data_IF_946330661937
#
_entry.id   IF_946330661937
#
_cell.length_a   1.000
_cell.length_b   1.000
_cell.length_c   1.000
_cell.angle_alpha   90.00
_cell.angle_beta   90.00
_cell.angle_gamma   90.00
#
_symmetry.space_group_name_H-M   'P 1'
#
loop_
_entity.id
_entity.type
_entity.pdbx_description
1 polymer ?
#
# COMPACT_ATOMS: atom_id res chain seq x y z
N UNK A 1 5.54 -7.82 13.50
CA UNK A 1 6.18 -8.35 11.96
C UNK A 1 6.23 -9.77 12.10
N UNK A 2 6.75 -10.62 13.00
CA UNK A 2 6.96 -12.18 13.15
C UNK A 2 5.62 -13.35 12.96
N UNK A 3 4.19 -12.13 13.26
CA UNK A 3 2.99 -12.99 12.62
C UNK A 3 2.46 -12.72 11.01
N UNK A 4 2.82 -11.56 10.63
CA UNK A 4 2.51 -10.72 9.61
C UNK A 4 3.57 -12.22 8.60
N UNK A 5 5.03 -11.58 8.81
CA UNK A 5 5.90 -12.70 7.99
C UNK A 5 5.69 -13.91 8.09
N UNK A 6 4.78 -14.69 9.59
CA UNK A 6 4.69 -16.51 8.64
C UNK A 6 3.22 -16.31 8.17
N UNK A 7 2.21 -15.40 8.59
CA UNK A 7 1.22 -15.62 7.58
C UNK A 7 1.63 -15.62 5.80
N UNK A 8 2.37 -14.69 5.81
CA UNK A 8 2.74 -14.51 4.24
C UNK A 8 3.34 -15.84 3.93
N UNK A 9 4.30 -16.52 4.72
CA UNK A 9 4.85 -18.03 4.35
C UNK A 9 4.09 -19.08 4.07
N UNK A 10 2.95 -19.16 4.91
CA UNK A 10 2.11 -20.31 4.79
C UNK A 10 0.88 -19.63 3.03
N UNK A 11 0.58 -18.62 3.17
CA UNK A 11 0.20 -17.61 1.62
C UNK A 11 1.12 -18.26 0.45
N UNK A 12 2.75 -18.17 0.95
CA UNK A 12 3.77 -18.08 -0.45
C UNK A 12 3.58 -19.86 -1.05
N UNK A 13 3.55 -20.29 0.23
CA UNK A 13 3.89 -21.85 -0.58
C UNK A 13 2.30 -22.27 -0.74
N UNK A 14 1.27 -21.79 -0.54
CA UNK A 14 0.07 -22.44 -1.28
C UNK A 14 0.01 -21.78 -2.82
N UNK A 15 0.56 -20.56 -3.03
CA UNK A 15 0.64 -19.77 -4.32
C UNK A 15 1.93 -20.61 -5.13
N UNK A 16 2.56 -21.26 -4.47
CA UNK A 16 4.21 -22.22 -5.09
C UNK A 16 5.15 -20.84 -5.16
N UNK A 17 5.02 -20.08 -3.98
CA UNK A 17 6.21 -19.26 -4.26
C UNK A 17 6.69 -19.59 -3.32
N UNK A 18 8.58 -19.79 -3.26
CA UNK A 18 9.45 -20.06 -2.14
C UNK A 18 9.72 -18.73 -1.42
N UNK A 19 9.45 -18.70 -0.48
CA UNK A 19 9.41 -17.30 0.71
C UNK A 19 10.13 -17.57 1.67
N UNK A 20 11.55 -16.73 1.83
CA UNK A 20 12.07 -17.24 2.63
C UNK A 20 12.50 -15.62 3.84
N UNK A 21 11.81 -15.09 5.22
CA UNK A 21 12.12 -14.18 6.01
C UNK A 21 13.73 -14.17 6.57
N UNK A 22 13.79 -13.24 6.30
CA UNK A 22 15.65 -12.90 6.69
C UNK A 22 15.01 -11.37 7.92
N UNK A 23 15.51 -11.67 9.09
CA UNK A 23 15.47 -10.33 9.96
C UNK A 23 16.71 -9.68 9.84
N UNK A 24 16.18 -7.97 9.99
CA UNK A 24 17.47 -7.17 9.78
C UNK A 24 18.73 -7.48 10.78
N UNK A 25 19.66 -6.79 10.27
CA UNK A 25 20.77 -7.04 10.84
C UNK A 25 20.64 -5.68 12.02
N UNK A 26 21.56 -5.60 13.40
CA UNK A 26 21.41 -4.79 14.39
C UNK A 26 22.02 -3.12 13.70
N UNK A 27 22.31 -2.99 12.46
CA UNK A 27 22.59 -1.58 11.90
C UNK A 27 22.06 -1.28 10.51
N UNK A 28 22.09 -0.26 10.33
CA UNK A 28 21.65 0.00 8.92
C UNK A 28 23.09 -0.21 7.81
N UNK A 29 24.34 0.04 8.34
CA UNK A 29 25.05 0.06 7.09
C UNK A 29 25.02 -1.91 6.85
N UNK A 30 24.60 -2.75 8.00
CA UNK A 30 24.90 -4.33 7.49
C UNK A 30 23.52 -4.67 6.78
N UNK A 31 22.50 -4.11 7.25
CA UNK A 31 21.56 -4.03 6.45
C UNK A 31 21.11 -3.63 5.36
N UNK A 32 22.00 -2.56 4.66
CA UNK A 32 22.50 -2.59 3.16
C UNK A 32 22.98 -3.24 2.94
N UNK A 33 24.22 -3.84 3.59
CA UNK A 33 25.04 -4.75 2.70
C UNK A 33 24.12 -6.00 2.06
N UNK A 34 23.32 -6.21 3.21
CA UNK A 34 22.17 -7.44 3.19
C UNK A 34 21.37 -7.78 1.81
N UNK A 35 20.47 -6.37 1.70
CA UNK A 35 20.14 -5.76 1.17
C UNK A 35 20.96 -6.06 -0.82
N UNK A 36 22.10 -5.31 -0.76
CA UNK A 36 22.79 -6.13 -1.55
C UNK A 36 23.58 -6.73 -2.06
N UNK A 37 23.58 -7.82 -1.05
CA UNK A 37 23.90 -9.36 -1.56
C UNK A 37 22.16 -10.25 -2.06
N UNK A 38 21.46 -9.91 -1.38
CA UNK A 38 20.30 -10.67 -1.76
C UNK A 38 19.41 -9.91 -3.29
N UNK A 39 20.26 -8.55 -3.72
CA UNK A 39 19.93 -8.12 -4.98
C UNK A 39 20.70 -8.53 -6.02
N UNK A 40 21.95 -9.28 -5.50
CA UNK A 40 22.79 -9.59 -6.61
C UNK A 40 22.66 -11.39 -6.77
N UNK A 41 22.14 -11.62 -5.75
CA UNK A 41 21.85 -13.10 -6.05
C UNK A 41 20.80 -13.66 -7.38
N UNK A 42 21.91 -14.64 -8.16
CA UNK A 42 20.48 -15.01 -9.18
C UNK A 42 19.09 -15.86 -8.84
N UNK A 43 19.94 -16.56 -7.31
CA UNK A 43 18.55 -17.65 -6.77
C UNK A 43 17.45 -16.73 -6.14
N UNK A 44 17.44 -15.31 -6.34
CA UNK A 44 16.78 -14.63 -5.58
C UNK A 44 15.70 -13.98 -6.65
N UNK A 45 14.67 -13.96 -7.54
CA UNK A 45 13.97 -13.21 -8.02
C UNK A 45 13.09 -11.77 -7.61
N UNK A 46 12.90 -11.88 -5.87
CA UNK A 46 12.38 -10.99 -5.86
C UNK A 46 12.93 -10.62 -4.69
N UNK A 47 12.78 -9.22 -3.78
CA UNK A 47 12.55 -8.85 -2.46
C UNK A 47 11.77 -7.84 -2.08
N UNK A 48 11.27 -7.86 -0.85
CA UNK A 48 10.27 -7.16 -0.03
C UNK A 48 10.97 -6.26 1.36
N UNK A 49 11.50 -5.04 1.09
CA UNK A 49 12.03 -4.49 2.78
C UNK A 49 10.75 -4.39 3.28
N UNK A 50 10.75 -4.81 4.35
CA UNK A 50 9.34 -4.79 5.24
C UNK A 50 9.28 -3.24 6.22
N UNK A 51 8.51 -3.08 6.21
CA UNK A 51 8.43 -1.89 7.13
C UNK A 51 7.99 -1.93 8.61
N UNK A 52 8.62 -0.87 9.39
CA UNK A 52 9.80 -0.03 9.49
C UNK A 52 10.95 -0.65 8.97
N UNK A 53 11.70 0.40 8.82
CA UNK A 53 13.38 -0.20 8.34
C UNK A 53 14.50 0.00 9.52
N UNK A 54 15.35 -0.60 9.51
CA UNK A 54 16.13 -0.10 11.16
C UNK A 54 15.95 1.26 10.71
N UNK A 55 16.38 1.96 11.98
CA UNK A 55 16.58 3.06 12.09
C UNK A 55 18.24 3.84 11.81
N UNK A 56 17.99 4.23 10.72
CA UNK A 56 19.04 5.25 10.13
C UNK A 56 19.32 5.31 8.94
N UNK A 57 18.89 4.17 8.58
CA UNK A 57 18.29 3.77 7.07
C UNK A 57 17.75 4.31 6.34
N UNK A 58 18.21 4.80 5.57
CA UNK A 58 17.05 5.41 4.40
C UNK A 58 16.45 4.49 3.29
N UNK A 59 15.08 4.86 3.14
CA UNK A 59 13.91 4.32 2.30
C UNK A 59 14.66 4.61 0.57
N UNK A 60 14.61 5.29 0.40
CA UNK A 60 15.48 5.79 -1.13
C UNK A 60 17.08 4.58 -1.13
N UNK A 61 17.62 5.11 -0.19
CA UNK A 61 19.12 4.55 -0.07
C UNK A 61 19.12 2.56 -0.78
N UNK A 62 18.30 2.26 0.87
CA UNK A 62 17.63 1.16 0.60
C UNK A 62 16.90 0.30 -0.86
N UNK A 63 15.71 1.16 -1.13
CA UNK A 63 15.25 1.16 -2.68
C UNK A 63 16.56 0.65 -3.88
N UNK A 64 17.19 1.68 -3.83
CA UNK A 64 18.45 1.90 -4.94
C UNK A 64 19.25 0.96 -5.34
N UNK A 65 19.61 0.22 -3.83
CA UNK A 65 20.63 -0.74 -3.51
C UNK A 65 19.72 -2.34 -3.90
N UNK A 66 18.43 -2.36 -3.34
CA UNK A 66 17.73 -3.18 -4.19
C UNK A 66 17.78 -3.59 -5.78
N UNK A 67 17.45 -2.24 -6.20
CA UNK A 67 17.55 -2.25 -7.80
C UNK A 67 15.93 -2.41 -8.22
N UNK A 68 15.70 -2.02 -9.16
CA UNK A 68 14.00 -1.66 -9.91
C UNK A 68 13.98 -3.49 -10.55
N UNK A 69 14.58 -4.07 -10.62
CA UNK A 69 14.15 -5.54 -11.25
C UNK A 69 13.61 -6.17 -10.11
N UNK A 70 14.04 -6.23 -9.15
CA UNK A 70 13.40 -7.20 -7.90
C UNK A 70 13.05 -6.25 -6.35
N UNK A 71 12.56 -4.96 -6.89
CA UNK A 71 11.89 -4.24 -6.61
C UNK A 71 10.21 -4.79 -6.08
N UNK A 72 9.78 -6.19 -5.49
CA UNK A 72 8.27 -6.04 -5.47
C UNK A 72 7.27 -4.73 -5.18
N UNK A 73 7.70 -3.99 -4.31
CA UNK A 73 7.20 -2.80 -3.57
C UNK A 73 6.87 -1.94 -3.91
N UNK A 74 7.55 -1.86 -5.23
CA UNK A 74 7.67 -0.44 -6.50
C UNK A 74 7.89 0.78 -5.90
N UNK A 75 8.60 0.64 -4.88
CA UNK A 75 9.70 1.79 -4.06
C UNK A 75 10.95 2.61 -4.11
N UNK A 76 11.24 1.68 -5.77
CA UNK A 76 12.54 2.02 -6.88
C UNK A 76 11.88 3.33 -7.24
N UNK A 77 13.01 4.58 -7.38
CA UNK A 77 12.83 5.40 -8.33
C UNK A 77 12.32 5.58 -9.89
N UNK A 78 12.97 4.55 -10.40
CA UNK A 78 12.69 3.61 -11.90
C UNK A 78 10.83 3.61 -11.95
N UNK A 79 10.53 2.54 -11.33
CA UNK A 79 9.60 2.06 -11.15
C UNK A 79 8.22 2.93 -10.52
N UNK A 80 8.90 3.84 -9.45
CA UNK A 80 8.08 4.94 -9.45
C UNK A 80 7.70 6.20 -10.35
N UNK A 81 8.92 6.21 -10.98
CA UNK A 81 9.04 7.32 -12.04
C UNK A 81 8.15 6.92 -12.88
N UNK A 82 8.33 5.32 -13.81
CA UNK A 82 7.31 4.81 -14.46
C UNK A 82 6.07 4.94 -14.52
N UNK A 83 5.42 4.90 -13.15
CA UNK A 83 4.07 4.79 -12.70
C UNK A 83 3.42 6.06 -12.67
N UNK A 84 4.32 7.11 -12.19
CA UNK A 84 4.06 8.55 -12.55
C UNK A 84 4.04 9.30 -13.68
N UNK A 85 4.51 8.77 -14.83
CA UNK A 85 4.48 8.92 -16.12
C UNK A 85 3.18 8.01 -17.01
N UNK A 86 2.64 7.24 -16.26
CA UNK A 86 1.16 6.34 -16.87
C UNK A 86 2.21 5.16 -17.64
N UNK A 87 3.43 4.85 -17.59
CA UNK A 87 3.83 3.80 -18.26
C UNK A 87 4.27 2.91 -17.71
N UNK A 88 4.10 1.46 -18.42
CA UNK A 88 4.31 0.20 -17.60
C UNK A 88 5.39 -0.13 -16.30
N UNK A 89 4.91 -0.26 -15.18
CA UNK A 89 5.45 0.22 -13.80
C UNK A 89 5.27 -1.16 -13.37
N UNK A 90 6.00 -1.55 -12.19
CA UNK A 90 5.49 -2.27 -11.05
C UNK A 90 5.01 -1.41 -9.62
N UNK A 91 3.73 -1.20 -9.72
CA UNK A 91 3.26 -0.66 -8.84
C UNK A 91 3.58 -1.13 -7.15
N UNK A 92 3.23 -0.83 -6.34
CA UNK A 92 3.14 -0.77 -4.84
C UNK A 92 2.15 -1.68 -4.83
N UNK A 93 1.90 -2.74 -4.18
CA UNK A 93 1.10 -3.76 -4.07
C UNK A 93 -0.28 -2.90 -3.31
N UNK A 94 0.00 -2.46 -1.93
CA UNK A 94 -1.36 -2.11 -1.35
C UNK A 94 -1.47 -0.84 -2.11
N UNK A 95 -1.58 0.14 -2.86
CA UNK A 95 -2.18 0.57 -3.94
C UNK A 95 -2.25 0.31 -5.16
N UNK A 96 -2.15 -0.70 -5.53
CA UNK A 96 -2.89 -1.50 -6.35
C UNK A 96 -4.01 -2.11 -6.15
N UNK A 97 -3.91 -2.75 -4.58
CA UNK A 97 -4.98 -3.28 -4.06
C UNK A 97 -5.84 -2.47 -3.76
N UNK A 98 -5.80 -1.21 -3.75
CA UNK A 98 -6.91 0.04 -3.23
C UNK A 98 -7.64 0.42 -4.78
N UNK A 99 -6.83 0.56 -5.55
CA UNK A 99 -7.09 0.72 -7.03
C UNK A 99 -8.38 -0.18 -7.53
N UNK A 100 -7.97 -1.64 -7.03
CA UNK A 100 -9.20 -2.57 -7.58
C UNK A 100 -9.94 -2.86 -6.82
N UNK A 101 -9.88 -2.63 -5.08
CA UNK A 101 -11.45 -2.47 -4.50
C UNK A 101 -12.16 -1.17 -4.72
N UNK A 102 -11.16 0.08 -4.53
CA UNK A 102 -12.02 1.03 -5.43
C UNK A 102 -13.36 0.59 -6.53
N UNK A 103 -12.42 -0.11 -7.89
CA UNK A 103 -13.15 -0.11 -8.63
C UNK A 103 -14.58 -1.50 -8.45
N UNK A 104 -13.99 -2.41 -7.99
CA UNK A 104 -14.86 -3.11 -7.72
C UNK A 104 -15.87 -3.00 -6.99
N UNK A 105 -16.00 -1.95 -5.90
CA UNK A 105 -16.74 -1.80 -4.89
C UNK A 105 -17.64 -0.47 -5.63
N UNK A 106 -17.19 0.18 -6.36
CA UNK A 106 -17.86 1.17 -6.97
C UNK A 106 -18.06 1.12 -8.18
N UNK A 107 -17.36 0.22 -9.01
CA UNK A 107 -17.74 0.26 -10.53
C UNK A 107 -16.68 1.04 -11.08
N UNK A 108 -16.91 1.75 -12.57
CA UNK A 108 -15.93 2.46 -13.28
C UNK A 108 -15.43 3.19 -12.57
N UNK A 109 -14.20 3.86 -12.34
CA UNK A 109 -13.65 4.92 -11.94
C UNK A 109 -13.23 6.51 -12.38
N UNK A 110 -13.71 6.44 -13.64
CA UNK A 110 -13.69 7.34 -14.48
C UNK A 110 -14.06 8.64 -13.91
N UNK A 111 -14.30 9.56 -13.95
CA UNK A 111 -14.65 11.11 -13.45
C UNK A 111 -15.07 11.09 -12.17
N UNK A 112 -14.94 9.85 -11.29
CA UNK A 112 -15.32 9.88 -10.19
C UNK A 112 -14.51 10.57 -8.96
N UNK A 113 -15.31 11.29 -7.71
CA UNK A 113 -14.50 11.95 -7.23
C UNK A 113 -13.71 11.24 -5.80
N UNK A 114 -12.41 11.26 -5.88
CA UNK A 114 -11.35 10.46 -4.92
C UNK A 114 -10.60 11.17 -3.93
N UNK A 115 -10.76 11.40 -2.84
CA UNK A 115 -9.64 12.12 -1.52
C UNK A 115 -8.97 10.46 -1.01
N UNK A 116 -7.75 10.74 -1.51
CA UNK A 116 -6.69 10.13 -0.45
C UNK A 116 -6.34 10.78 0.72
N UNK A 117 -6.58 10.39 2.02
CA UNK A 117 -6.06 11.20 3.26
C UNK A 117 -4.35 10.41 3.38
N UNK A 118 -3.53 11.29 3.60
CA UNK A 118 -2.09 9.96 3.57
C UNK A 118 -1.25 10.79 2.19
N UNK A 119 -0.44 10.97 2.14
CA UNK A 119 0.70 11.11 0.96
C UNK A 119 1.76 10.16 0.99
N UNK A 120 1.71 8.77 1.52
CA UNK A 120 3.26 8.52 1.88
C UNK A 120 3.39 7.94 -0.03
N UNK A 121 4.95 7.11 0.38
CA UNK A 121 5.25 6.64 -0.73
C UNK A 121 4.82 5.40 -1.12
N UNK A 122 4.41 4.73 -0.40
CA UNK A 122 3.49 2.97 -0.35
C UNK A 122 2.44 3.36 -0.80
N UNK A 123 1.86 4.11 -0.21
CA UNK A 123 0.24 3.89 -0.69
C UNK A 123 -0.12 5.37 -1.13
N UNK A 124 -0.36 6.39 -0.84
CA UNK A 124 -1.23 7.52 -1.07
C UNK A 124 -0.76 8.34 -2.61
N UNK A 125 0.84 8.50 -2.78
CA UNK A 125 1.24 8.85 -4.03
C UNK A 125 1.03 8.07 -5.21
N UNK A 126 1.30 7.01 -5.15
CA UNK A 126 1.38 5.74 -6.10
C UNK A 126 -0.22 5.61 -6.53
N UNK A 127 -0.89 5.42 -5.16
CA UNK A 127 -2.19 5.68 -5.76
C UNK A 127 -3.02 6.20 -6.24
N UNK A 128 -2.45 7.61 -6.13
CA UNK A 128 -3.00 8.66 -6.88
C UNK A 128 -2.70 8.70 -8.34
N UNK A 129 -1.50 8.08 -9.12
CA UNK A 129 -1.52 8.11 -10.50
C UNK A 129 -2.15 6.52 -10.61
N UNK A 130 -2.26 5.78 -10.05
CA UNK A 130 -3.20 4.94 -10.57
C UNK A 130 -4.95 4.95 -11.02
N UNK A 131 -5.59 6.01 -9.85
CA UNK A 131 -6.72 6.28 -9.51
C UNK A 131 -6.31 7.37 -10.83
N UNK A 132 -5.63 8.01 -11.37
CA UNK A 132 -5.47 9.33 -12.51
C UNK A 132 -5.21 8.46 -13.63
N UNK A 133 -4.80 7.19 -13.82
CA UNK A 133 -4.67 6.53 -15.03
C UNK A 133 -6.20 5.69 -15.08
N UNK A 134 -7.03 5.24 -14.31
CA UNK A 134 -8.09 4.64 -14.13
C UNK A 134 -8.99 5.38 -14.38
N UNK A 135 -8.81 7.21 -15.01
CA UNK A 135 -9.88 8.14 -14.87
C UNK A 135 -10.46 8.95 -13.77
N UNK A 136 -9.88 8.64 -12.93
CA UNK A 136 -10.35 9.30 -11.58
C UNK A 136 -10.19 10.64 -11.44
N UNK A 137 -10.79 11.41 -10.89
CA UNK A 137 -10.43 12.77 -10.02
C UNK A 137 -10.01 12.44 -8.66
N UNK A 138 -8.32 13.23 -8.65
CA UNK A 138 -7.99 12.73 -7.39
C UNK A 138 -7.80 13.95 -6.45
N UNK A 139 -8.35 13.41 -5.34
CA UNK A 139 -7.39 14.86 -4.35
C UNK A 139 -6.39 14.11 -3.39
N UNK A 140 -5.22 14.43 -3.34
CA UNK A 140 -4.48 13.83 -2.08
C UNK A 140 -4.21 15.47 -0.95
N UNK A 141 -4.68 14.56 0.28
CA UNK A 141 -4.55 15.43 1.41
C UNK A 141 -3.36 14.62 2.40
N UNK A 142 -3.09 15.77 3.19
CA UNK A 142 -1.87 15.44 4.45
C UNK A 142 -1.47 15.72 5.62
N UNK A 143 -0.93 15.94 6.03
CA UNK A 143 -0.83 16.27 7.96
C UNK A 143 -1.31 18.01 7.66
N UNK A 144 -0.84 18.32 6.50
CA UNK A 144 -0.57 19.99 6.41
C UNK A 144 -2.05 20.37 5.70
N UNK A 145 -3.05 19.76 5.53
CA UNK A 145 -4.03 20.22 4.68
C UNK A 145 -5.02 21.20 5.37
N UNK A 146 -5.47 21.91 5.19
CA UNK A 146 -6.10 22.73 5.84
C UNK A 146 -7.67 21.99 5.53
N UNK A 147 -8.87 22.06 6.85
CA UNK A 147 -10.36 21.90 6.24
C UNK A 147 -10.12 20.45 5.89
N UNK A 148 -9.45 18.84 6.24
CA UNK A 148 -9.55 17.87 5.59
C UNK A 148 -11.04 17.47 5.64
N UNK A 149 -12.19 18.02 6.31
CA UNK A 149 -13.80 17.77 6.16
C UNK A 149 -14.19 18.63 4.75
N UNK A 150 -13.40 19.35 4.40
CA UNK A 150 -14.05 20.13 2.93
C UNK A 150 -13.33 19.22 1.47
N UNK A 151 -12.34 18.47 1.73
CA UNK A 151 -11.80 17.81 1.20
C UNK A 151 -12.26 16.03 0.81
N UNK A 152 -12.94 15.25 1.81
CA UNK A 152 -13.31 14.14 2.23
C UNK A 152 -14.82 13.76 2.18
N UNK A 153 -15.55 14.89 2.19
CA UNK A 153 -16.85 15.09 2.33
C UNK A 153 -17.63 15.04 1.08
N UNK A 154 -17.09 16.10 0.00
CA UNK A 154 -17.60 16.05 -1.55
C UNK A 154 -16.80 14.41 -2.12
N UNK A 155 -15.71 13.89 -1.76
CA UNK A 155 -15.57 12.40 -2.34
C UNK A 155 -16.45 11.03 -2.24
N UNK A 156 -16.94 10.55 -3.70
CA UNK A 156 -17.47 9.50 -3.57
C UNK A 156 -16.57 8.73 -3.08
N UNK A 157 -15.26 8.31 -3.36
CA UNK A 157 -14.76 7.54 -2.59
C UNK A 157 -13.51 8.04 -1.78
N UNK A 158 -13.34 7.46 -0.39
CA UNK A 158 -12.38 8.13 0.67
C UNK A 158 -11.24 6.83 0.91
N UNK A 159 -10.23 6.86 0.71
CA UNK A 159 -8.94 6.39 0.99
C UNK A 159 -8.38 6.37 2.21
N UNK A 160 -7.74 5.90 3.14
CA UNK A 160 -7.54 6.66 4.28
C UNK A 160 -5.78 5.55 4.59
N UNK A 161 -4.91 5.96 4.74
CA UNK A 161 -3.54 5.90 4.60
C UNK A 161 -3.11 6.47 5.92
N UNK A 162 -3.69 7.50 6.93
CA UNK A 162 -2.76 8.17 7.65
C UNK A 162 -2.19 7.70 8.41
N UNK A 163 -2.34 6.39 9.61
CA UNK A 163 -2.13 5.83 10.75
C UNK A 163 -2.60 6.31 11.55
N UNK A 164 -3.47 6.83 11.67
CA UNK A 164 -4.58 7.45 12.83
C UNK A 164 -5.58 7.13 13.35
N UNK A 165 -5.71 6.41 14.24
CA UNK A 165 -7.09 5.52 15.01
C UNK A 165 -7.94 6.75 14.96
N UNK A 166 -9.52 6.65 14.34
CA UNK A 166 -10.42 7.59 14.25
C UNK A 166 -10.36 8.79 13.86
N UNK A 167 -9.50 9.12 13.07
CA UNK A 167 -9.26 10.27 12.15
C UNK A 167 -10.53 10.81 11.69
N UNK A 168 -10.74 9.79 10.84
CA UNK A 168 -12.41 9.81 9.93
C UNK A 168 -13.24 9.63 10.72
N UNK A 169 -14.18 10.92 10.63
CA UNK A 169 -15.42 10.35 11.74
C UNK A 169 -16.14 11.15 10.91
N UNK A 170 -17.29 10.63 11.20
CA UNK A 170 -19.22 11.08 10.35
C UNK A 170 -19.09 12.49 9.84
N UNK A 171 -18.09 13.78 10.52
CA UNK A 171 -18.07 14.92 9.45
C UNK A 171 -17.77 14.75 8.50
N UNK A 172 -16.74 13.84 7.90
CA UNK A 172 -15.70 13.82 6.85
C UNK A 172 -16.30 13.16 5.61
N UNK A 173 -17.56 12.28 5.72
CA UNK A 173 -18.72 11.21 4.76
C UNK A 173 -19.55 11.47 4.28
N UNK A 174 -19.67 11.74 3.44
CA UNK A 174 -21.68 11.90 2.81
C UNK A 174 -22.30 10.67 2.88
N UNK A 175 -23.56 9.86 2.80
CA UNK A 175 -24.29 9.40 2.70
C UNK A 175 -23.84 8.59 1.01
N UNK A 176 -23.85 7.24 0.84
CA UNK A 176 -22.62 6.43 -0.60
C UNK A 176 -21.83 6.17 -0.44
N UNK A 177 -20.94 7.16 0.31
CA UNK A 177 -19.54 7.04 0.17
C UNK A 177 -18.84 5.90 0.56
N UNK A 178 -17.84 5.52 -0.50
CA UNK A 178 -16.99 4.19 -0.21
C UNK A 178 -15.69 4.58 0.48
N UNK A 179 -15.39 3.63 2.11
CA UNK A 179 -14.40 4.35 1.77
C UNK A 179 -13.66 3.08 2.46
N UNK A 180 -12.38 3.25 1.89
CA UNK A 180 -11.05 2.47 1.44
C UNK A 180 -10.08 2.39 3.07
N UNK A 181 -9.68 2.16 4.16
CA UNK A 181 -9.33 1.95 5.58
C UNK A 181 -8.25 1.10 5.08
N UNK A 182 -7.26 1.67 4.94
CA UNK A 182 -5.86 0.89 4.27
C UNK A 182 -5.03 0.98 5.99
N UNK A 183 -5.23 1.36 6.96
CA UNK A 183 -4.51 1.52 8.11
C UNK A 183 -4.32 0.46 8.95
N UNK A 184 -3.57 0.21 9.41
CA UNK A 184 -3.18 -0.76 10.52
C UNK A 184 -2.87 -0.55 11.56
N UNK A 185 -3.56 -0.36 12.76
CA UNK A 185 -3.33 0.63 14.01
C UNK A 185 -3.44 -0.36 14.98
N UNK A 186 -2.85 -0.39 16.23
CA UNK A 186 -2.95 -0.98 17.17
C UNK A 186 -3.97 -0.62 18.29
N UNK A 187 -4.84 -1.06 18.66
CA UNK A 187 -6.18 -0.47 19.42
C UNK A 187 -6.41 -1.34 20.64
N UNK A 188 -6.90 -0.77 21.29
CA UNK A 188 -7.10 -1.69 22.86
C UNK A 188 -7.81 -2.92 22.95
N UNK A 189 -8.43 -3.15 21.66
CA UNK A 189 -9.44 -4.92 22.05
C UNK A 189 -8.76 -5.69 20.20
N UNK A 190 -7.63 -4.51 19.63
CA UNK A 190 -7.43 -5.40 18.65
C UNK A 190 -6.78 -4.20 17.36
N UNK A 191 -7.00 -4.66 16.15
CA UNK A 191 -6.28 -4.03 15.32
C UNK A 191 -7.50 -3.17 14.55
N UNK A 192 -6.97 -1.62 14.50
CA UNK A 192 -7.89 -0.77 14.37
C UNK A 192 -7.63 -0.07 13.22
N UNK A 193 -9.05 0.34 11.93
CA UNK A 193 -8.00 1.36 11.02
C UNK A 193 -8.36 2.74 11.37
N UNK A 194 -8.42 3.79 10.29
CA UNK A 194 -8.18 5.53 10.94
C UNK A 194 -9.59 5.87 10.80
N UNK A 195 -10.67 5.31 10.83
CA UNK A 195 -12.40 5.39 10.54
C UNK A 195 -12.32 4.98 12.25
N UNK A 196 -13.48 6.06 12.47
CA UNK A 196 -14.07 5.75 13.51
C UNK A 196 -15.80 4.76 13.24
N UNK A 197 -15.54 3.82 13.09
CA UNK A 197 -16.52 2.89 12.88
C UNK A 197 -17.59 3.18 13.53
N UNK A 198 -17.39 2.80 14.84
CA UNK A 198 -18.49 3.10 15.78
C UNK A 198 -19.51 4.19 15.57
N UNK A 199 -18.46 5.47 15.76
CA UNK A 199 -19.65 6.46 15.52
C UNK A 199 -20.12 6.88 14.12
N UNK A 200 -19.47 6.26 12.93
CA UNK A 200 -20.29 6.26 11.06
C UNK A 200 -21.33 4.94 11.46
N UNK A 201 -21.86 4.14 12.61
CA UNK A 201 -23.13 3.11 12.54
C UNK A 201 -24.21 3.71 12.50
N UNK A 202 -25.05 3.16 11.62
CA UNK A 202 -25.74 3.64 10.94
C UNK A 202 -25.72 4.34 9.78
N UNK A 203 -24.95 5.31 9.43
CA UNK A 203 -25.00 5.81 7.99
C UNK A 203 -24.50 5.04 7.09
N UNK A 204 -25.27 5.60 5.69
CA UNK A 204 -25.29 4.87 4.40
C UNK A 204 -23.46 5.25 4.06
N UNK A 205 -23.10 4.15 4.06
CA UNK A 205 -21.42 3.81 3.76
C UNK A 205 -21.40 2.70 3.63
N UNK A 206 -20.27 2.20 2.26
CA UNK A 206 -20.02 1.18 2.06
C UNK A 206 -17.90 1.13 2.66
N UNK A 207 -17.46 -0.04 3.36
CA UNK A 207 -16.57 0.34 4.08
C UNK A 207 -15.75 -1.02 4.40
N UNK A 208 -14.49 -0.73 3.91
CA UNK A 208 -13.80 -2.20 3.81
C UNK A 208 -13.50 -2.61 5.35
N UNK A 209 -13.36 -3.70 5.71
CA UNK A 209 -13.00 -4.25 6.79
C UNK A 209 -11.71 -3.78 7.23
N UNK A 210 -11.55 -3.98 8.73
CA UNK A 210 -9.90 -3.62 9.39
C UNK A 210 -9.46 -4.70 10.56
N UNK A 211 -8.56 -5.76 10.38
CA UNK A 211 -7.39 -5.84 9.20
C UNK A 211 -7.67 -6.46 7.45
N UNK A 212 -9.03 -7.46 7.46
CA UNK A 212 -8.67 -8.53 6.23
C UNK A 212 -9.84 -7.44 5.30
N UNK A 213 -9.97 -6.51 5.05
CA UNK A 213 -10.55 -5.66 3.74
C UNK A 213 -9.24 -5.42 2.66
N UNK A 214 -8.36 -4.63 2.94
CA UNK A 214 -7.27 -4.34 2.11
C UNK A 214 -6.11 -5.13 2.05
N UNK A 215 -5.82 -6.03 3.31
CA UNK A 215 -4.30 -6.27 3.73
C UNK A 215 -4.55 -8.15 3.02
N UNK A 216 -5.55 -9.09 2.57
CA UNK A 216 -5.40 -10.33 1.48
C UNK A 216 -5.22 -9.69 0.65
N UNK A 217 -6.08 -8.90 -0.23
CA UNK A 217 -5.24 -7.90 -1.54
C UNK A 217 -4.50 -7.95 -2.35
N UNK A 218 -3.65 -6.73 -0.73
CA UNK A 218 -2.27 -6.34 -1.09
C UNK A 218 -1.11 -7.69 -1.03
N UNK A 219 -1.67 -8.86 -0.71
CA UNK A 219 -0.56 -10.34 -0.13
C UNK A 219 -0.71 -10.61 -1.55
N UNK A 220 -1.84 -10.85 -2.09
CA UNK A 220 -2.05 -11.42 -3.45
C UNK A 220 -1.10 -10.70 -4.36
N UNK A 221 -1.41 -9.41 -4.47
CA UNK A 221 -0.61 -8.43 -5.54
C UNK A 221 0.86 -8.64 -5.42
N UNK A 222 1.07 -8.66 -4.03
CA UNK A 222 2.28 -8.68 -3.45
C UNK A 222 3.23 -10.07 -4.42
N UNK A 223 2.60 -11.29 -3.91
CA UNK A 223 2.69 -12.47 -4.76
C UNK A 223 2.66 -12.43 -6.73
N UNK A 224 1.45 -11.51 -7.22
CA UNK A 224 1.72 -11.59 -8.17
C UNK A 224 2.99 -10.73 -9.02
N UNK A 225 3.53 -9.47 -7.73
CA UNK A 225 4.53 -8.91 -8.56
C UNK A 225 5.78 -9.61 -8.29
N UNK A 226 6.14 -10.88 -7.33
CA UNK A 226 7.22 -11.88 -7.31
C UNK A 226 7.06 -12.60 -8.50
N UNK A 227 5.89 -13.20 -9.34
CA UNK A 227 6.05 -13.68 -10.05
C UNK A 227 6.00 -12.91 -11.48
N UNK A 228 5.82 -11.87 -11.62
CA UNK A 228 6.32 -10.53 -12.61
C UNK A 228 7.57 -10.35 -12.46
N UNK A 229 7.91 -10.57 -11.47
CA UNK A 229 10.13 -10.38 -11.50
C UNK A 229 10.68 -11.48 -11.98
N UNK A 230 10.34 -12.50 -11.23
CA UNK A 230 10.66 -13.76 -11.91
C UNK A 230 10.79 -14.38 -13.44
N UNK A 231 9.40 -14.28 -13.68
CA UNK A 231 9.42 -13.78 -15.40
C UNK A 231 10.59 -13.04 -16.16
N UNK A 232 10.06 -11.28 -15.98
CA UNK A 232 11.34 -10.73 -16.76
C UNK A 232 12.70 -11.24 -16.32
N UNK A 233 12.73 -11.83 -15.37
CA UNK A 233 14.52 -11.82 -15.20
C UNK A 233 14.81 -13.30 -16.10
N UNK A 234 13.89 -13.86 -16.25
CA UNK A 234 14.42 -14.64 -17.86
C UNK A 234 14.78 -14.73 -18.74
N UNK A 235 13.93 -13.21 -19.35
CA UNK A 235 14.59 -12.71 -20.57
C UNK A 235 15.56 -12.22 -20.57
#
# INVERSE_FOLDING_TARGET
MAAYGRRQQSLAAEAGIKLTLVPYPATAAATLAQLKENSSNAEIDAVAALHPLPTGLDPLEAALTLGAAKDIDGQHPLNAGLLALGAPARPPATAMACRLIAEELAGSLTGREVTLVGASRIVGRPLAHLLLDAGATVTVTHVDTKDLVAHTRRAEIVVTAAGVPGLITPAHLAPGTVVLDVSINRGSEGLVGDLDLAACAGMDLTVTDVPDGVGPVTTALLFKNVADAAISAQK
#
